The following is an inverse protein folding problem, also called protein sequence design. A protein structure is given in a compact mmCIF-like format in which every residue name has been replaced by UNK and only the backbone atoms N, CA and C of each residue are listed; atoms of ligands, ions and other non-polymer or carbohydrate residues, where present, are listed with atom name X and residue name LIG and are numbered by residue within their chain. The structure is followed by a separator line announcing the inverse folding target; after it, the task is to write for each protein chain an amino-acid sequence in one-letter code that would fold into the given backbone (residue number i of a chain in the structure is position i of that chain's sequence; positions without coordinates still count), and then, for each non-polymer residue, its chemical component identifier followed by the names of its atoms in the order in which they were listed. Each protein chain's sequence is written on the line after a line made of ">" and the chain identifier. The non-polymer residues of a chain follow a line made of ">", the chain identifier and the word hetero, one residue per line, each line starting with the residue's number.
data_IF_491699028941
#
_entry.id   IF_491699028941
#
_cell.length_a   1.000
_cell.length_b   1.000
_cell.length_c   1.000
_cell.angle_alpha   90.00
_cell.angle_beta   90.00
_cell.angle_gamma   90.00
#
_symmetry.space_group_name_H-M   'P 1'
#
loop_
_entity.id
_entity.type
_entity.pdbx_description
1 polymer ?
#
# COMPACT_ATOMS: atom_id res chain seq x y z
N UNK A 1 -10.80 40.57 15.61
CA UNK A 1 -9.36 39.30 15.56
C UNK A 1 -10.03 38.23 15.40
N UNK A 2 -10.12 38.37 13.83
CA UNK A 2 -10.25 37.11 13.11
C UNK A 2 -9.82 37.47 11.31
N UNK A 3 -8.42 37.02 11.26
CA UNK A 3 -8.57 36.46 9.56
C UNK A 3 -7.20 36.17 9.27
N UNK A 4 -6.80 35.71 8.54
CA UNK A 4 -7.27 34.35 7.51
C UNK A 4 -5.90 33.42 7.13
N UNK A 5 -6.37 32.34 6.92
CA UNK A 5 -5.28 31.71 6.60
C UNK A 5 -5.42 31.41 4.86
N UNK A 6 -4.82 31.51 4.29
CA UNK A 6 -4.66 31.56 2.84
C UNK A 6 -4.05 29.96 2.34
N UNK A 7 -5.02 29.40 1.77
CA UNK A 7 -4.84 27.68 1.76
C UNK A 7 -4.45 28.30 0.07
N UNK A 8 -2.92 28.43 -0.42
CA UNK A 8 -2.15 28.15 -1.54
C UNK A 8 -3.01 27.40 -2.54
N UNK A 9 -4.01 27.88 -3.48
CA UNK A 9 -4.35 26.68 -4.33
C UNK A 9 -3.25 26.56 -5.24
N UNK A 10 -3.17 25.11 -6.16
CA UNK A 10 -1.78 25.20 -6.86
C UNK A 10 -2.23 25.84 -8.63
N UNK A 11 -1.73 27.02 -8.82
CA UNK A 11 -1.89 27.52 -10.23
C UNK A 11 -1.27 26.09 -11.62
N UNK A 12 -1.77 25.75 -12.59
CA UNK A 12 -1.80 24.98 -13.22
C UNK A 12 -1.09 25.73 -14.70
N UNK A 13 -0.24 25.97 -15.06
CA UNK A 13 -0.11 26.58 -16.46
C UNK A 13 0.11 25.58 -17.51
N UNK A 14 -0.56 25.12 -18.84
CA UNK A 14 -0.16 24.87 -20.00
C UNK A 14 1.34 24.76 -20.62
N UNK A 15 1.96 23.86 -20.48
CA UNK A 15 3.43 23.92 -21.68
C UNK A 15 2.82 23.04 -22.48
N UNK A 16 2.09 22.70 -23.44
CA UNK A 16 1.92 21.41 -24.30
C UNK A 16 0.49 21.27 -24.13
N UNK A 17 1.12 19.74 -24.08
CA UNK A 17 -0.90 18.56 -24.11
C UNK A 17 0.13 18.13 -22.50
N UNK A 18 0.67 18.53 -21.36
CA UNK A 18 1.11 17.86 -20.48
C UNK A 18 1.20 19.19 -19.40
N UNK A 19 0.10 19.14 -18.31
CA UNK A 19 -0.11 19.80 -17.18
C UNK A 19 1.50 19.54 -15.83
N UNK A 20 2.20 20.49 -16.20
CA UNK A 20 2.97 20.80 -14.99
C UNK A 20 2.82 21.51 -14.30
N UNK A 21 2.77 20.94 -12.82
CA UNK A 21 2.96 21.63 -11.70
C UNK A 21 3.96 21.96 -11.15
N UNK A 22 4.67 23.59 -10.99
CA UNK A 22 5.48 24.63 -10.60
C UNK A 22 5.12 25.25 -9.80
N UNK A 23 5.36 24.91 -8.59
CA UNK A 23 5.62 24.66 -6.97
C UNK A 23 5.15 23.81 -6.03
N UNK A 24 6.20 23.16 -6.19
CA UNK A 24 6.58 21.97 -4.90
C UNK A 24 7.68 22.80 -4.32
N UNK A 25 7.27 22.81 -2.05
CA UNK A 25 8.84 23.02 -1.70
C UNK A 25 9.66 22.07 -2.29
N UNK A 26 10.83 22.41 -2.00
CA UNK A 26 12.66 21.74 -2.54
C UNK A 26 12.42 20.25 -2.01
N UNK A 27 11.79 19.96 -0.61
CA UNK A 27 11.80 18.65 0.07
C UNK A 27 10.78 17.94 -0.53
N UNK A 28 9.99 18.12 -1.09
CA UNK A 28 9.13 17.23 -2.17
C UNK A 28 9.89 17.18 -3.44
N UNK A 29 10.28 17.99 -4.12
CA UNK A 29 11.11 17.96 -5.02
C UNK A 29 12.22 16.90 -5.29
N UNK A 30 13.02 17.05 -3.69
CA UNK A 30 13.98 15.93 -3.75
C UNK A 30 13.58 14.83 -3.85
N UNK A 31 12.40 14.68 -2.81
CA UNK A 31 11.74 12.89 -2.81
C UNK A 31 11.49 12.66 -3.80
N UNK A 32 10.84 13.55 -4.73
CA UNK A 32 10.34 13.26 -6.10
C UNK A 32 11.32 12.31 -7.26
N UNK A 33 12.76 13.53 -7.09
CA UNK A 33 13.77 12.73 -7.57
C UNK A 33 14.07 11.50 -7.42
N UNK A 34 14.90 11.29 -6.00
CA UNK A 34 14.90 9.93 -5.56
C UNK A 34 13.89 9.21 -5.61
N UNK A 35 12.20 9.44 -5.33
CA UNK A 35 11.36 8.30 -5.92
C UNK A 35 11.55 7.82 -7.37
N UNK A 36 11.79 8.41 -8.17
CA UNK A 36 12.07 8.28 -9.63
C UNK A 36 13.23 7.02 -9.65
N UNK A 37 14.60 7.30 -9.48
CA UNK A 37 15.59 6.47 -9.10
C UNK A 37 15.19 5.10 -8.51
N UNK A 38 14.62 5.23 -7.42
CA UNK A 38 14.79 3.89 -7.04
C UNK A 38 13.54 3.02 -7.56
N UNK A 39 12.55 3.91 -7.89
CA UNK A 39 11.61 3.40 -8.84
C UNK A 39 11.56 2.43 -10.49
N UNK A 40 12.97 3.62 -11.09
CA UNK A 40 14.00 2.84 -12.31
C UNK A 40 14.36 1.41 -12.21
N UNK A 41 15.30 1.94 -10.96
CA UNK A 41 15.93 0.22 -10.43
C UNK A 41 15.08 -0.65 -9.93
N UNK A 42 14.24 -0.70 -9.40
CA UNK A 42 13.34 -1.73 -9.33
C UNK A 42 12.57 -2.02 -10.36
N UNK A 43 12.00 -1.54 -11.59
CA UNK A 43 11.97 -2.05 -12.41
C UNK A 43 12.17 -2.89 -13.26
N UNK A 44 13.46 -1.81 -13.28
CA UNK A 44 14.80 -2.96 -14.25
C UNK A 44 14.77 -4.84 -13.68
N UNK A 45 14.78 -4.67 -12.18
CA UNK A 45 14.82 -6.18 -11.94
C UNK A 45 13.61 -6.94 -11.93
N UNK A 46 12.73 -6.64 -12.39
CA UNK A 46 11.43 -7.10 -12.08
C UNK A 46 10.64 -6.80 -13.57
N UNK A 47 11.43 -6.47 -14.51
CA UNK A 47 10.59 -6.57 -16.35
C UNK A 47 8.97 -5.33 -15.44
N UNK A 48 9.03 -5.57 -17.18
CA UNK A 48 7.39 -4.83 -17.42
C UNK A 48 6.07 -5.32 -16.87
N UNK A 49 6.47 -5.77 -15.93
CA UNK A 49 5.03 -6.98 -15.44
C UNK A 49 4.33 -5.80 -14.25
N UNK A 50 3.19 -5.96 -15.00
CA UNK A 50 2.00 -5.38 -13.90
C UNK A 50 2.04 -6.03 -12.32
N UNK A 51 1.95 -4.38 -11.88
CA UNK A 51 2.12 -4.64 -10.08
C UNK A 51 0.82 -3.90 -9.63
N UNK A 52 -0.26 -4.88 -9.24
CA UNK A 52 -1.40 -4.20 -8.45
C UNK A 52 -1.21 -4.37 -7.19
N UNK A 53 -1.32 -2.99 -6.00
CA UNK A 53 -1.13 -3.34 -4.71
C UNK A 53 -2.56 -3.44 -3.96
N UNK A 54 -2.60 -4.08 -3.18
CA UNK A 54 -3.65 -3.91 -2.39
C UNK A 54 -3.58 -3.65 -0.69
N UNK A 55 -3.95 -2.87 0.03
CA UNK A 55 -3.74 -2.59 1.57
C UNK A 55 -4.50 -3.91 2.37
N UNK A 56 -4.22 -4.84 3.27
CA UNK A 56 -4.70 -4.99 3.99
C UNK A 56 -4.00 -5.38 5.35
N UNK A 57 -5.19 -5.34 6.12
CA UNK A 57 -5.25 -4.98 7.65
C UNK A 57 -5.99 -6.40 8.19
N UNK A 58 -6.32 -7.31 7.54
CA UNK A 58 -7.08 -8.90 7.73
C UNK A 58 -8.63 -7.93 8.45
N UNK A 59 -8.63 -7.00 7.89
CA UNK A 59 -10.44 -6.24 8.16
C UNK A 59 -11.06 -7.05 7.31
N UNK A 60 -12.87 -7.54 7.77
CA UNK A 60 -13.35 -7.55 6.33
C UNK A 60 -14.08 -6.41 5.47
N UNK A 61 -12.98 -5.33 5.69
CA UNK A 61 -13.39 -4.59 4.56
C UNK A 61 -12.35 -4.85 3.32
N UNK A 62 -10.89 -4.70 4.17
CA UNK A 62 -9.55 -5.57 3.64
C UNK A 62 -9.43 -6.36 2.49
N UNK A 63 -10.55 -7.87 3.21
CA UNK A 63 -10.73 -9.16 2.76
C UNK A 63 -11.71 -8.60 1.19
N UNK A 64 -12.73 -7.79 1.51
CA UNK A 64 -13.71 -7.53 0.23
C UNK A 64 -12.32 -6.73 -0.97
N UNK A 65 -11.71 -5.66 -0.37
CA UNK A 65 -10.73 -5.14 -1.63
C UNK A 65 -9.85 -6.08 -1.66
N UNK A 66 -9.72 -7.19 -1.33
CA UNK A 66 -8.44 -7.85 -2.20
C UNK A 66 -9.15 -9.01 -2.81
N UNK A 67 -10.38 -9.23 -2.38
CA UNK A 67 -11.27 -10.18 -3.24
C UNK A 67 -11.46 -9.75 -4.51
N UNK A 68 -12.29 -8.37 -4.50
CA UNK A 68 -12.28 -7.44 -5.24
C UNK A 68 -10.95 -6.91 -6.36
N UNK A 69 -9.87 -7.06 -6.31
CA UNK A 69 -8.80 -6.95 -6.50
C UNK A 69 -8.70 -7.98 -7.56
N UNK A 70 -8.36 -9.05 -7.00
CA UNK A 70 -7.90 -10.54 -7.08
C UNK A 70 -9.42 -10.59 -8.29
N UNK A 71 -10.34 -10.46 -8.55
CA UNK A 71 -11.75 -10.33 -9.46
C UNK A 71 -11.59 -9.86 -10.56
N UNK A 72 -11.47 -8.53 -10.88
CA UNK A 72 -11.54 -7.40 -11.53
C UNK A 72 -10.23 -7.16 -12.18
N UNK A 73 -9.19 -7.26 -11.29
CA UNK A 73 -7.97 -6.74 -11.69
C UNK A 73 -6.63 -7.17 -11.95
N UNK A 74 -6.74 -8.84 -11.57
CA UNK A 74 -5.48 -9.10 -11.47
C UNK A 74 -5.67 -10.13 -12.80
N UNK A 75 -4.94 -10.19 -13.29
CA UNK A 75 -4.50 -11.03 -14.81
C UNK A 75 -3.15 -11.92 -14.90
N UNK A 76 -3.44 -13.14 -15.72
CA UNK A 76 -2.22 -13.89 -15.92
C UNK A 76 -0.78 -12.82 -16.22
N UNK A 77 0.07 -13.11 -15.47
CA UNK A 77 1.41 -12.93 -15.24
C UNK A 77 1.62 -11.40 -14.05
N UNK A 78 0.53 -11.15 -13.76
CA UNK A 78 0.27 -9.63 -12.67
C UNK A 78 0.92 -10.24 -11.45
N UNK A 79 1.26 -9.34 -11.39
CA UNK A 79 2.05 -9.76 -9.27
C UNK A 79 0.97 -8.93 -8.60
N UNK A 80 0.80 -9.54 -7.47
CA UNK A 80 -0.47 -8.94 -6.69
C UNK A 80 0.15 -9.03 -5.43
N UNK A 81 0.63 -7.57 -5.36
CA UNK A 81 1.73 -7.08 -3.96
C UNK A 81 0.45 -6.48 -2.86
N UNK A 82 0.33 -7.42 -1.46
CA UNK A 82 0.00 -7.33 -0.14
C UNK A 82 0.25 -6.14 0.49
N UNK A 83 0.02 -5.11 0.45
CA UNK A 83 0.82 -3.93 1.30
C UNK A 83 -0.21 -4.21 3.24
N UNK A 84 0.27 -4.48 3.79
CA UNK A 84 0.67 -4.34 5.50
C UNK A 84 1.16 -3.47 6.04
N UNK A 85 -0.04 -2.67 6.77
CA UNK A 85 0.89 -1.54 7.71
C UNK A 85 0.75 -1.90 9.47
N UNK A 86 1.37 -2.06 10.13
CA UNK A 86 1.26 -2.38 11.46
C UNK A 86 1.65 -0.94 11.98
N UNK A 87 1.43 -0.42 12.89
CA UNK A 87 0.94 0.64 13.85
C UNK A 87 2.84 0.60 14.22
N UNK A 88 3.93 1.63 14.74
CA UNK A 88 4.51 1.62 15.62
C UNK A 88 4.35 1.24 16.78
N UNK A 89 4.88 -0.47 17.27
CA UNK A 89 5.12 -0.87 18.54
C UNK A 89 6.23 -0.07 18.49
N UNK A 90 6.46 0.89 19.82
CA UNK A 90 7.50 1.43 20.41
C UNK A 90 8.42 0.11 20.85
N UNK A 91 9.16 -0.48 20.04
CA UNK A 91 10.17 -1.89 20.44
C UNK A 91 10.47 -1.78 21.98
N UNK A 92 9.87 -1.52 22.85
CA UNK A 92 10.71 -1.55 23.69
C UNK A 92 11.35 -2.98 24.11
N UNK A 93 12.38 -2.79 23.79
CA UNK A 93 13.63 -3.92 24.65
C UNK A 93 13.36 -4.51 25.21
N UNK A 94 12.69 -5.95 24.68
CA UNK A 94 12.80 -7.02 25.90
C UNK A 94 12.66 -8.50 25.45
N UNK A 95 12.12 -8.77 24.34
CA UNK A 95 12.05 -10.19 23.77
C UNK A 95 13.23 -10.27 22.64
N UNK A 96 13.18 -10.18 22.00
CA UNK A 96 14.14 -10.23 21.16
C UNK A 96 15.77 -10.12 21.12
N UNK A 97 16.11 -10.63 21.80
CA UNK A 97 17.37 -10.77 21.45
C UNK A 97 18.03 -11.60 21.23
N UNK A 98 17.17 -12.18 20.33
CA UNK A 98 18.14 -13.55 19.64
C UNK A 98 18.20 -13.04 18.10
N UNK A 99 17.87 -12.12 17.45
CA UNK A 99 17.71 -11.94 15.88
C UNK A 99 17.76 -10.65 15.24
N UNK A 100 18.74 -9.65 15.67
CA UNK A 100 19.98 -8.27 15.55
C UNK A 100 18.66 -7.55 15.45
N UNK A 101 18.80 -6.11 15.22
CA UNK A 101 18.17 -5.11 14.31
C UNK A 101 17.11 -5.36 13.67
N UNK A 102 15.72 -4.90 13.81
CA UNK A 102 14.68 -5.86 12.62
C UNK A 102 15.68 -4.87 11.22
N UNK A 103 15.64 -5.55 10.13
CA UNK A 103 16.53 -5.58 8.98
C UNK A 103 15.53 -4.21 8.85
N UNK A 104 16.17 -2.71 8.09
CA UNK A 104 16.05 -1.59 7.74
C UNK A 104 15.08 -1.63 6.44
N UNK A 105 14.76 -2.51 5.91
CA UNK A 105 13.77 -3.05 4.64
C UNK A 105 13.46 -4.94 5.08
N UNK A 106 12.34 -5.16 5.14
CA UNK A 106 11.81 -6.55 4.98
C UNK A 106 11.48 -6.38 3.63
N UNK A 107 12.03 -7.87 3.11
CA UNK A 107 11.99 -8.31 1.32
C UNK A 107 10.38 -8.12 1.35
N UNK A 108 10.19 -8.48 -0.39
CA UNK A 108 9.02 -9.39 -0.61
C UNK A 108 9.33 -10.21 -0.43
N UNK A 109 7.97 -10.44 0.84
CA UNK A 109 7.78 -11.90 1.02
C UNK A 109 7.01 -12.74 0.08
N UNK A 110 7.18 -13.72 -0.51
CA UNK A 110 6.18 -14.82 -1.76
C UNK A 110 5.61 -15.23 -0.67
N UNK A 111 4.28 -15.95 -1.33
CA UNK A 111 3.15 -16.96 -0.82
C UNK A 111 3.48 -17.83 0.03
N UNK A 112 4.84 -18.84 -0.05
CA UNK A 112 4.94 -19.68 0.44
C UNK A 112 5.61 -19.28 1.81
N UNK A 113 5.59 -18.60 1.83
CA UNK A 113 6.26 -17.44 3.57
C UNK A 113 5.09 -17.14 4.16
N UNK A 114 4.49 -16.17 3.38
CA UNK A 114 3.17 -16.08 3.87
C UNK A 114 2.11 -17.15 4.39
N UNK A 115 1.74 -18.15 4.38
CA UNK A 115 1.18 -19.69 4.72
C UNK A 115 2.16 -19.52 6.16
N UNK A 116 3.63 -19.38 6.22
CA UNK A 116 4.12 -19.58 7.54
C UNK A 116 3.79 -19.41 8.94
N UNK A 117 2.71 -19.66 9.72
CA UNK A 117 2.31 -18.50 10.37
C UNK A 117 3.60 -18.42 11.54
N UNK A 118 4.43 -19.37 11.75
CA UNK A 118 6.26 -18.71 12.42
C UNK A 118 6.53 -17.46 12.20
N UNK A 119 7.01 -17.57 10.77
CA UNK A 119 7.21 -16.50 9.94
C UNK A 119 6.47 -14.77 10.10
N UNK A 120 5.06 -15.49 9.80
CA UNK A 120 4.27 -14.25 10.03
C UNK A 120 3.88 -13.46 11.61
N UNK A 121 4.07 -14.29 12.57
CA UNK A 121 4.09 -14.35 14.17
C UNK A 121 5.34 -13.41 13.86
N UNK A 122 6.48 -13.60 13.91
CA UNK A 122 7.95 -12.69 13.91
C UNK A 122 7.60 -11.30 13.54
N UNK A 123 6.56 -11.01 12.69
CA UNK A 123 6.58 -9.61 11.69
C UNK A 123 4.94 -9.17 12.59
N UNK A 124 4.51 -9.66 13.71
CA UNK A 124 3.29 -9.40 14.54
C UNK A 124 2.19 -9.23 13.26
N UNK A 125 1.95 -10.10 12.50
CA UNK A 125 1.17 -10.81 12.05
C UNK A 125 0.13 -12.04 11.76
N UNK A 126 -0.84 -11.79 11.62
CA UNK A 126 -1.80 -13.29 12.29
C UNK A 126 -3.14 -13.11 10.58
N UNK A 127 -2.11 -13.57 9.62
CA UNK A 127 -3.28 -13.71 8.06
C UNK A 127 -4.32 -14.33 8.99
N UNK A 128 -5.86 -14.47 8.11
CA UNK A 128 -6.84 -14.91 8.94
C UNK A 128 -6.81 -15.83 7.67
N UNK A 129 -7.76 -17.33 7.78
CA UNK A 129 -7.91 -17.98 6.89
C UNK A 129 -8.03 -17.54 5.21
N UNK A 130 -9.56 -16.67 5.54
CA UNK A 130 -10.09 -16.07 4.06
C UNK A 130 -9.08 -15.19 3.43
N UNK A 131 -8.50 -14.85 3.99
CA UNK A 131 -7.27 -13.94 3.33
C UNK A 131 -6.46 -14.75 2.02
N UNK A 132 -5.62 -15.90 3.32
CA UNK A 132 -4.87 -16.77 2.53
C UNK A 132 -5.72 -17.70 1.67
N UNK A 133 -7.20 -18.18 2.26
CA UNK A 133 -7.41 -19.02 0.63
C UNK A 133 -7.84 -18.22 -0.68
N UNK A 134 -8.13 -16.89 -0.78
CA UNK A 134 -8.34 -15.61 -1.49
C UNK A 134 -7.00 -16.17 -2.40
N UNK A 135 -5.75 -15.22 -1.82
CA UNK A 135 -4.46 -15.54 -2.38
C UNK A 135 -4.05 -16.72 -2.84
N UNK A 136 -4.34 -17.67 -2.44
CA UNK A 136 -3.66 -19.19 -2.92
C UNK A 136 -4.58 -19.73 -4.20
N UNK A 137 -5.80 -19.53 -3.77
CA UNK A 137 -7.06 -19.89 -4.86
C UNK A 137 -6.67 -18.70 -6.42
N UNK A 138 -6.51 -17.45 -5.76
CA UNK A 138 -6.15 -16.72 -7.07
C UNK A 138 -5.02 -17.11 -7.70
N UNK A 139 -3.47 -17.07 -6.90
CA UNK A 139 -2.10 -17.81 -7.63
C UNK A 139 -2.37 -19.19 -8.58
N UNK A 140 -3.14 -20.03 -7.99
CA UNK A 140 -3.15 -21.31 -8.79
C UNK A 140 -4.44 -20.81 -10.06
N UNK A 141 -5.49 -20.44 -10.22
CA UNK A 141 -6.44 -19.96 -10.99
C UNK A 141 -6.06 -18.85 -11.86
N UNK A 142 -5.41 -18.04 -12.04
CA UNK A 142 -4.87 -17.03 -12.50
C UNK A 142 -3.97 -16.69 -13.25
N UNK A 143 -2.97 -17.66 -12.22
CA UNK A 143 -1.47 -17.66 -12.64
C UNK A 143 -0.75 -16.40 -12.17
N UNK A 144 -1.04 -15.99 -11.41
CA UNK A 144 -0.53 -14.72 -10.55
C UNK A 144 0.80 -15.10 -9.58
N UNK A 145 1.43 -14.04 -9.64
CA UNK A 145 2.78 -13.91 -8.10
C UNK A 145 1.93 -13.27 -7.09
N UNK A 146 1.83 -13.59 -5.94
CA UNK A 146 1.26 -12.93 -4.65
C UNK A 146 3.07 -12.81 -3.72
N UNK A 147 3.05 -11.72 -3.75
CA UNK A 147 4.41 -11.02 -2.30
C UNK A 147 3.27 -10.06 -1.21
N UNK A 148 3.99 -10.03 -0.13
CA UNK A 148 3.31 -9.19 1.11
C UNK A 148 4.94 -8.29 1.24
N UNK A 149 3.87 -7.30 1.48
CA UNK A 149 5.12 -6.10 1.97
C UNK A 149 4.78 -5.44 3.50
N UNK A 150 5.57 -5.32 4.25
CA UNK A 150 5.25 -5.40 5.69
C UNK A 150 5.54 -3.82 5.90
N UNK A 151 4.89 -3.09 6.35
CA UNK A 151 5.92 -1.37 7.14
C UNK A 151 5.39 -1.55 8.50
N UNK A 152 6.00 0.02 8.89
CA UNK A 152 5.73 0.02 10.45
C UNK A 152 5.46 1.41 10.34
N UNK A 153 4.21 2.01 11.21
CA UNK A 153 3.73 3.60 10.90
C UNK A 153 2.83 3.77 11.01
N UNK A 154 2.50 4.82 10.25
CA UNK A 154 0.64 5.56 10.32
C UNK A 154 0.72 5.26 8.93
N UNK A 155 -0.52 4.42 8.83
CA UNK A 155 -1.13 3.89 7.41
C UNK A 155 -1.25 4.73 6.28
N UNK A 156 -1.71 6.12 6.60
CA UNK A 156 -1.22 6.88 5.47
C UNK A 156 -0.23 7.02 4.98
N UNK A 157 0.96 7.35 5.80
CA UNK A 157 2.24 8.05 5.14
C UNK A 157 2.76 6.43 4.89
N UNK A 158 2.39 5.72 5.23
CA UNK A 158 3.29 3.78 4.65
C UNK A 158 2.61 3.62 3.68
N UNK A 159 1.28 3.75 3.42
CA UNK A 159 0.53 3.38 1.66
C UNK A 159 0.97 4.12 0.67
N UNK A 160 1.08 5.25 0.54
CA UNK A 160 1.85 6.40 0.17
C UNK A 160 3.75 5.90 -0.36
N UNK A 161 4.23 5.90 0.69
CA UNK A 161 5.25 5.28 0.35
C UNK A 161 5.67 3.73 -0.02
N UNK A 162 4.66 2.76 -0.16
CA UNK A 162 4.45 1.86 -0.63
C UNK A 162 4.38 1.75 -2.17
N UNK A 163 3.42 2.62 -2.61
CA UNK A 163 3.74 2.89 -3.92
C UNK A 163 4.84 3.46 -4.23
N UNK A 164 5.69 4.36 -4.22
CA UNK A 164 6.82 4.84 -3.95
C UNK A 164 8.05 3.60 -4.08
N UNK A 165 7.96 2.85 -3.16
CA UNK A 165 9.22 1.62 -2.79
C UNK A 165 8.91 0.95 -3.66
N UNK A 166 7.98 0.69 -4.54
CA UNK A 166 7.41 -0.62 -5.01
C UNK A 166 6.17 -0.20 -6.54
N UNK A 167 6.84 0.18 -7.59
CA UNK A 167 6.39 0.92 -8.55
C UNK A 167 4.72 0.13 -9.36
N UNK A 168 3.69 0.75 -7.72
CA UNK A 168 2.80 0.25 -8.71
C UNK A 168 1.43 0.79 -9.22
N UNK A 169 1.27 0.10 -10.22
CA UNK A 169 0.50 0.35 -11.26
C UNK A 169 -0.97 0.52 -10.83
N UNK A 170 -1.50 -0.09 -9.64
CA UNK A 170 -2.94 0.60 -9.04
C UNK A 170 -3.09 -0.05 -7.97
N UNK A 171 -3.14 1.09 -6.41
CA UNK A 171 -3.82 0.39 -5.52
C UNK A 171 -4.49 0.07 -5.40
N UNK A 172 -5.33 -0.93 -4.78
CA UNK A 172 -7.07 -1.03 -4.10
C UNK A 172 -7.03 -1.29 -3.09
N UNK A 173 -8.05 -0.27 -1.58
CA UNK A 173 -8.02 0.32 -0.75
C UNK A 173 -9.02 -0.19 0.28
N UNK A 174 -9.61 -0.78 0.78
CA UNK A 174 -11.12 -0.56 1.67
C UNK A 174 -11.48 0.63 1.84
N UNK A 175 -12.59 0.51 2.06
CA UNK A 175 -13.08 1.81 2.53
C UNK A 175 -13.61 2.55 4.11
N UNK A 176 -13.07 1.46 5.15
CA UNK A 176 -13.39 1.62 6.37
C UNK A 176 -11.93 1.60 7.00
N UNK A 177 -11.90 2.32 8.51
CA UNK A 177 -11.00 2.15 9.48
C UNK A 177 -10.79 1.76 10.60
N UNK A 178 -11.28 0.75 11.07
CA UNK A 178 -11.71 1.01 13.01
C UNK A 178 -12.64 1.34 13.54
N UNK A 179 -13.74 1.56 13.18
CA UNK A 179 -14.64 1.46 13.94
C UNK A 179 -16.10 1.79 13.50
N UNK A 180 -17.16 1.76 14.74
CA UNK A 180 -18.44 1.05 14.18
C UNK A 180 -19.34 2.81 13.75
N UNK A 181 -18.83 3.59 12.73
CA UNK A 181 -19.30 4.51 12.31
C UNK A 181 -20.03 4.60 10.70
N UNK A 182 -21.60 4.30 10.52
CA UNK A 182 -21.96 4.11 9.48
C UNK A 182 -22.39 5.95 9.09
N UNK A 183 -21.75 6.21 7.82
CA UNK A 183 -22.77 7.43 7.11
C UNK A 183 -21.67 7.49 6.05
N UNK A 184 -21.45 6.94 4.66
CA UNK A 184 -20.93 7.88 3.43
C UNK A 184 -19.38 8.41 3.42
N UNK A 185 -18.63 8.48 4.51
CA UNK A 185 -17.26 9.09 4.39
C UNK A 185 -16.14 8.01 4.05
N UNK A 186 -15.02 8.42 3.20
CA UNK A 186 -14.04 7.86 3.23
C UNK A 186 -13.62 7.94 4.30
N UNK A 187 -12.96 6.80 5.23
CA UNK A 187 -11.81 6.35 6.28
C UNK A 187 -10.61 7.29 5.73
N UNK A 188 -10.39 7.85 6.85
CA UNK A 188 -9.24 8.76 6.81
C UNK A 188 -7.73 8.19 5.90
N UNK A 189 -7.77 7.12 6.72
CA UNK A 189 -6.63 6.26 5.11
C UNK A 189 -6.66 6.41 3.96
N UNK A 190 -8.15 5.98 3.71
CA UNK A 190 -8.75 6.43 2.20
C UNK A 190 -8.62 7.29 1.67
N UNK A 191 -9.32 8.40 2.38
CA UNK A 191 -9.40 9.93 1.98
C UNK A 191 -7.67 10.11 1.89
N UNK A 192 -6.83 10.04 2.62
CA UNK A 192 -5.56 10.37 2.35
C UNK A 192 -4.78 9.58 1.28
N UNK A 193 -5.20 8.86 0.99
CA UNK A 193 -3.82 7.94 0.17
C UNK A 193 -4.93 7.76 -1.42
N UNK A 194 -6.27 8.02 -1.44
CA UNK A 194 -6.51 8.61 -3.20
C UNK A 194 -6.48 9.87 -3.05
N UNK A 195 -5.74 11.10 -2.17
CA UNK A 195 -5.41 12.47 -2.59
C UNK A 195 -3.48 12.73 -2.46
N UNK A 196 -2.95 11.58 -2.09
CA UNK A 196 -1.51 11.76 -2.06
C UNK A 196 -0.53 10.81 -3.19
N UNK A 197 -1.35 9.27 -3.12
CA UNK A 197 -0.93 8.64 -3.81
C UNK A 197 -0.45 8.88 -5.22
N UNK A 198 0.58 8.24 -5.72
CA UNK A 198 1.03 8.84 -7.20
C UNK A 198 0.70 7.59 -8.01
N UNK A 199 -0.19 6.59 -7.93
CA UNK A 199 -0.44 5.75 -8.65
C UNK A 199 -2.24 5.58 -8.62
N UNK A 200 -2.82 5.34 -9.87
CA UNK A 200 -4.49 5.13 -9.37
C UNK A 200 -5.01 4.29 -8.19
N UNK A 201 -6.06 5.11 -7.63
CA UNK A 201 -6.49 4.27 -6.43
C UNK A 201 -7.85 3.51 -6.77
N UNK A 202 -7.95 2.86 -5.89
CA UNK A 202 -9.15 2.07 -6.27
C UNK A 202 -10.08 1.62 -4.60
N UNK A 203 -10.96 2.60 -4.51
CA UNK A 203 -11.49 2.47 -3.09
C UNK A 203 -12.67 1.14 -3.13
N UNK A 204 -12.91 0.07 -2.39
CA UNK A 204 -13.73 -1.25 -2.30
C UNK A 204 -14.46 -0.44 -1.29
N UNK A 205 -16.00 -0.41 -1.48
CA UNK A 205 -17.19 -0.25 -0.61
C UNK A 205 -16.87 -1.42 -0.19
N UNK A 206 -17.37 -1.59 1.01
CA UNK A 206 -17.80 -2.60 2.37
C UNK A 206 -19.73 -2.19 1.94
N UNK A 207 -20.58 -2.87 0.82
CA UNK A 207 -21.95 -2.88 1.41
C UNK A 207 -22.11 -3.70 2.73
N UNK A 208 -22.73 -3.37 3.68
CA UNK A 208 -23.04 -4.19 4.77
C UNK A 208 -24.52 -4.26 4.22
#
# INVERSE_FOLDING_TARGET
>A
MFVGGARIRPTFELLGDVLVNDSFPEEIQTRRKERRESCSSFRERMGDTRRVGVAVDFSPCSRKALRWAVDNLSRKGDHLIMVVVRPDCHYESGEMQSLGTPPAHVPLIPLSDFTNSVIMKKYGISPDTESLDIVTTASKQKEIVVLLKIYWGDAREKLCESVDNIPLDSLVIGNRGLGKIQRVLMGSVSNYVVNNAPCPVTVVKSSD
#
